data_IF_950004547582
#
_entry.id   IF_950004547582
#
_cell.length_a   1.000
_cell.length_b   1.000
_cell.length_c   1.000
_cell.angle_alpha   90.00
_cell.angle_beta   90.00
_cell.angle_gamma   90.00
#
_symmetry.space_group_name_H-M   'P 1'
#
loop_
_entity.id
_entity.type
_entity.pdbx_description
1 polymer ?
#
# COMPACT_ATOMS: atom_id res chain seq x y z
N UNK A 1 14.82 -14.55 23.50
CA UNK A 1 14.30 -13.41 24.27
C UNK A 1 13.89 -12.20 23.67
N UNK A 2 13.00 -12.18 23.04
CA UNK A 2 12.32 -11.03 21.62
C UNK A 2 11.09 -10.65 21.39
N UNK A 3 10.03 -11.83 22.47
CA UNK A 3 8.97 -11.60 21.89
C UNK A 3 7.81 -10.32 22.66
N UNK A 4 8.10 -9.68 23.41
CA UNK A 4 7.62 -8.34 23.71
C UNK A 4 7.59 -7.09 22.99
N UNK A 5 8.03 -7.17 22.08
CA UNK A 5 8.11 -5.75 21.39
C UNK A 5 7.37 -5.61 20.30
N UNK A 6 7.08 -6.57 19.32
CA UNK A 6 6.43 -6.64 18.25
C UNK A 6 4.44 -5.90 18.83
N UNK A 7 3.79 -6.49 19.82
CA UNK A 7 2.57 -6.48 19.70
C UNK A 7 2.78 -4.97 20.14
N UNK A 8 3.65 -4.47 21.34
CA UNK A 8 3.64 -2.68 21.37
C UNK A 8 3.61 -2.05 20.71
N UNK A 9 4.55 -2.26 19.85
CA UNK A 9 4.72 -1.55 18.45
C UNK A 9 3.72 -1.62 17.60
N UNK A 10 3.23 -2.49 17.15
CA UNK A 10 1.27 -2.58 16.41
C UNK A 10 0.23 -2.06 17.43
N UNK A 11 0.08 -1.89 18.63
CA UNK A 11 -0.54 -1.08 19.42
C UNK A 11 -0.27 -0.45 19.64
N UNK A 12 0.52 0.55 19.53
CA UNK A 12 0.95 1.86 19.33
C UNK A 12 1.07 2.69 17.78
N UNK A 13 1.60 1.88 16.85
CA UNK A 13 0.69 2.40 15.64
C UNK A 13 -0.81 2.47 15.26
N UNK A 14 -1.27 1.57 16.65
CA UNK A 14 -2.84 1.69 15.85
C UNK A 14 -3.41 2.90 16.94
N UNK A 15 -2.98 2.92 17.92
CA UNK A 15 -3.66 3.93 19.19
C UNK A 15 -2.88 5.41 19.42
N UNK A 16 -1.64 5.42 19.67
CA UNK A 16 -1.32 6.49 19.31
C UNK A 16 0.39 6.82 18.32
N UNK A 17 -0.13 7.15 16.85
CA UNK A 17 0.62 7.23 16.34
C UNK A 17 1.76 8.21 15.63
N UNK A 18 1.74 9.05 16.28
CA UNK A 18 2.54 10.37 16.91
C UNK A 18 3.18 9.88 17.77
N UNK A 19 3.46 9.19 18.16
CA UNK A 19 4.77 8.52 19.43
C UNK A 19 5.71 8.12 18.29
N UNK A 20 5.16 7.60 17.29
CA UNK A 20 5.95 6.73 15.93
C UNK A 20 6.84 7.63 15.19
N UNK A 21 6.29 8.85 14.78
CA UNK A 21 7.10 9.82 14.12
C UNK A 21 8.91 10.10 14.19
N UNK A 22 9.12 10.44 15.52
CA UNK A 22 10.93 10.61 15.57
C UNK A 22 11.29 9.27 15.34
N UNK A 23 10.86 7.82 15.13
CA UNK A 23 11.13 6.74 14.65
C UNK A 23 11.01 6.17 13.60
N UNK A 24 10.28 6.90 12.53
CA UNK A 24 9.62 6.43 11.02
C UNK A 24 11.22 6.31 10.64
N UNK A 25 12.13 7.20 10.91
CA UNK A 25 13.32 6.90 9.65
C UNK A 25 14.18 5.69 9.99
N UNK A 26 14.01 5.32 11.14
CA UNK A 26 14.54 3.89 12.11
C UNK A 26 14.35 2.69 11.80
N UNK A 27 12.32 2.97 11.76
CA UNK A 27 11.72 1.80 11.21
C UNK A 27 11.73 1.41 9.94
N UNK A 28 12.14 2.86 9.12
CA UNK A 28 12.19 2.24 7.61
C UNK A 28 13.61 1.95 7.47
N UNK A 29 14.72 1.94 8.06
CA UNK A 29 16.45 1.03 7.80
C UNK A 29 15.83 -0.31 8.22
N UNK A 30 14.64 -0.82 9.17
CA UNK A 30 14.23 -2.05 9.35
C UNK A 30 13.65 -2.56 7.80
N UNK A 31 13.07 -1.67 7.02
CA UNK A 31 12.82 -2.43 5.89
C UNK A 31 13.73 -2.92 4.67
N UNK A 32 15.03 -2.49 5.46
CA UNK A 32 15.99 -2.78 4.21
C UNK A 32 17.01 -4.09 4.85
N UNK A 33 16.18 -4.85 6.04
CA UNK A 33 16.56 -6.00 6.75
C UNK A 33 15.51 -7.28 6.40
N UNK A 34 15.71 -7.96 5.34
CA UNK A 34 14.89 -9.04 5.03
C UNK A 34 14.34 -9.50 6.19
N UNK A 35 14.40 -10.08 7.56
CA UNK A 35 13.88 -10.50 8.97
C UNK A 35 13.09 -9.78 9.44
N UNK A 36 13.01 -8.71 8.99
CA UNK A 36 12.39 -7.60 10.07
C UNK A 36 11.31 -6.85 9.06
N UNK A 37 11.46 -6.85 7.59
CA UNK A 37 11.03 -6.09 6.48
C UNK A 37 9.48 -6.27 6.46
N UNK A 38 9.15 -7.53 6.42
CA UNK A 38 7.34 -7.66 6.68
C UNK A 38 6.60 -7.13 7.71
N UNK A 39 7.18 -7.32 8.81
CA UNK A 39 7.03 -7.12 10.00
C UNK A 39 6.62 -5.06 9.96
N UNK A 40 8.31 -4.79 9.82
CA UNK A 40 8.08 -3.33 9.62
C UNK A 40 6.80 -2.47 8.87
N UNK A 41 6.48 -3.16 7.84
CA UNK A 41 5.77 -2.87 6.69
C UNK A 41 4.08 -3.17 7.54
N UNK A 42 3.73 -4.18 7.99
CA UNK A 42 3.07 -4.57 8.97
C UNK A 42 2.50 -2.97 10.25
N UNK A 43 3.61 -2.75 10.05
CA UNK A 43 4.07 -1.54 11.70
C UNK A 43 3.34 -0.31 10.72
N UNK A 44 4.14 -0.06 9.27
CA UNK A 44 4.01 1.05 8.67
C UNK A 44 2.13 1.27 7.78
N UNK A 45 1.64 -0.05 8.26
CA UNK A 45 0.43 -0.35 7.17
C UNK A 45 -0.36 0.33 8.47
N UNK A 46 -0.16 0.09 9.81
CA UNK A 46 -1.15 0.61 10.79
C UNK A 46 -1.08 1.69 10.93
N UNK A 47 -0.14 2.47 10.88
CA UNK A 47 0.28 3.80 10.24
C UNK A 47 -0.41 4.93 9.82
N UNK A 48 -0.43 4.02 8.51
CA UNK A 48 -0.55 4.68 6.84
C UNK A 48 -2.71 4.86 7.23
N UNK A 49 -2.79 3.74 7.89
CA UNK A 49 -4.46 3.57 7.96
C UNK A 49 -4.85 4.53 8.94
N UNK A 50 -4.01 5.00 9.82
CA UNK A 50 -4.52 6.06 10.62
C UNK A 50 -3.89 7.58 10.67
N UNK A 51 -2.99 7.90 10.06
CA UNK A 51 -1.91 9.08 9.81
C UNK A 51 -1.06 8.61 8.30
N UNK A 52 -1.85 8.71 7.26
CA UNK A 52 -0.77 8.41 6.12
C UNK A 52 0.02 9.76 6.19
N UNK A 53 -0.03 10.92 6.46
CA UNK A 53 0.66 11.86 5.91
C UNK A 53 2.15 12.00 6.56
N UNK A 54 2.38 11.30 7.82
CA UNK A 54 3.57 10.59 8.52
C UNK A 54 4.31 10.02 7.33
N UNK A 55 4.23 9.31 6.73
CA UNK A 55 4.47 8.23 5.86
C UNK A 55 5.23 8.67 4.15
N UNK A 56 4.88 10.40 4.16
CA UNK A 56 4.88 10.38 2.71
C UNK A 56 6.21 10.73 2.68
N UNK A 57 7.17 10.91 3.06
CA UNK A 57 8.66 10.84 2.78
C UNK A 57 9.27 9.39 2.66
N UNK A 58 8.44 8.78 3.34
CA UNK A 58 9.09 7.65 3.47
C UNK A 58 8.49 6.11 2.36
N UNK A 59 7.69 6.57 1.44
CA UNK A 59 7.20 5.81 0.44
C UNK A 59 8.02 5.33 -0.07
N UNK A 60 9.10 6.30 -0.75
CA UNK A 60 9.90 5.24 -1.78
C UNK A 60 11.04 4.04 -0.78
N UNK A 61 11.12 4.16 0.17
CA UNK A 61 11.90 3.18 0.45
C UNK A 61 10.70 1.60 1.03
N UNK A 62 9.56 2.19 0.86
CA UNK A 62 8.45 1.28 0.89
C UNK A 62 8.34 0.65 -0.14
N UNK A 63 8.12 1.15 -1.59
CA UNK A 63 8.23 0.82 -2.70
C UNK A 63 9.39 -0.19 -3.07
N UNK A 64 10.62 0.43 -2.54
CA UNK A 64 11.97 -0.16 -2.48
C UNK A 64 11.79 -1.60 -1.80
N UNK A 65 11.12 -1.62 -0.98
CA UNK A 65 11.19 -2.87 0.14
C UNK A 65 10.16 -3.56 -0.49
N UNK A 66 9.06 -3.90 -1.49
CA UNK A 66 7.92 -4.51 -2.24
C UNK A 66 9.11 -5.04 -3.44
N UNK A 67 9.92 -4.39 -4.09
CA UNK A 67 10.90 -4.59 -5.34
C UNK A 67 11.45 -6.09 -4.39
N UNK A 68 12.10 -5.59 -3.29
CA UNK A 68 13.38 -6.78 -2.78
C UNK A 68 13.05 -7.57 -2.49
N UNK A 69 11.78 -7.60 -1.55
CA UNK A 69 11.21 -8.99 -0.87
C UNK A 69 9.73 -8.68 -1.69
N UNK A 70 9.20 -9.74 -2.34
CA UNK A 70 7.72 -10.43 -3.65
C UNK A 70 6.86 -9.84 -1.87
N UNK A 71 6.97 -10.71 -0.78
CA UNK A 71 5.89 -11.22 0.09
C UNK A 71 5.53 -9.85 0.76
N UNK A 72 6.42 -8.79 0.31
CA UNK A 72 5.69 -7.46 0.70
C UNK A 72 4.97 -6.54 0.55
N UNK A 73 4.91 -7.25 -1.17
CA UNK A 73 4.13 -6.48 -2.03
C UNK A 73 2.99 -5.71 -1.92
N UNK A 74 2.06 -7.10 -1.02
CA UNK A 74 0.96 -6.37 -0.48
C UNK A 74 0.54 -5.71 0.42
N UNK A 75 1.06 -5.63 0.91
CA UNK A 75 1.69 -4.52 2.64
C UNK A 75 2.08 -3.20 2.00
N UNK A 76 2.96 -2.91 1.31
CA UNK A 76 3.56 -2.44 0.82
C UNK A 76 2.31 -1.53 -0.31
N UNK A 77 1.79 -2.10 -0.96
CA UNK A 77 0.72 -1.51 -2.08
C UNK A 77 -0.33 -0.80 -1.12
N UNK A 78 -0.91 -1.29 -0.62
CA UNK A 78 -1.71 -0.90 0.76
C UNK A 78 -1.40 0.44 1.64
N UNK A 79 0.07 0.48 2.17
CA UNK A 79 0.64 1.50 2.55
C UNK A 79 0.98 2.97 1.44
N UNK A 80 0.87 2.81 0.16
CA UNK A 80 1.17 3.34 -0.70
C UNK A 80 -0.14 4.33 -1.09
N UNK A 81 -1.23 3.20 -1.20
CA UNK A 81 -2.51 3.34 -1.35
C UNK A 81 -3.35 4.47 -0.75
N UNK A 82 -3.04 4.02 0.87
CA UNK A 82 -3.35 4.86 1.87
C UNK A 82 -2.63 6.74 2.19
N UNK A 83 -1.67 6.12 1.48
CA UNK A 83 -0.56 7.60 1.62
C UNK A 83 -1.20 8.52 0.05
N UNK A 84 -1.36 7.57 -0.91
CA UNK A 84 -1.97 8.22 -2.51
C UNK A 84 -3.14 8.77 -1.44
N UNK A 85 -3.82 8.40 -1.17
CA UNK A 85 -5.30 8.93 -0.66
C UNK A 85 -5.09 10.54 0.00
N UNK A 86 -4.18 10.97 0.16
CA UNK A 86 -3.83 12.35 0.85
C UNK A 86 -4.15 13.24 -0.58
N UNK A 87 -3.41 13.03 -2.02
CA UNK A 87 -3.47 14.03 -2.74
C UNK A 87 -3.56 13.54 -4.26
N UNK A 88 -4.38 13.81 -5.61
CA UNK A 88 -4.59 13.30 -6.47
C UNK A 88 -3.54 13.02 -7.10
N UNK A 89 -1.92 13.87 -7.06
CA UNK A 89 -0.85 13.64 -7.48
C UNK A 89 0.28 12.33 -6.58
N UNK A 90 -0.36 12.07 -5.54
CA UNK A 90 -0.11 10.81 -4.76
C UNK A 90 -0.72 9.37 -5.30
N UNK A 91 -1.92 9.91 -5.73
CA UNK A 91 -2.75 8.63 -6.08
C UNK A 91 -2.20 8.29 -7.35
N UNK A 92 -2.37 8.98 -8.32
CA UNK A 92 -1.61 8.49 -9.28
C UNK A 92 0.00 7.93 -9.24
N UNK A 93 0.67 8.71 -8.47
CA UNK A 93 1.46 8.02 -8.31
C UNK A 93 1.50 6.61 -7.26
N UNK A 94 0.70 6.20 -6.51
CA UNK A 94 0.11 5.14 -6.14
C UNK A 94 -0.39 4.18 -7.04
N UNK A 95 -1.30 4.18 -7.57
CA UNK A 95 -1.74 3.85 -9.04
C UNK A 95 -1.03 3.24 -9.60
N UNK A 96 0.05 3.68 -10.15
CA UNK A 96 1.18 3.73 -11.13
C UNK A 96 1.92 2.49 -10.47
N UNK A 97 2.28 2.94 -8.99
CA UNK A 97 2.62 1.16 -8.50
C UNK A 97 1.92 0.47 -8.70
N UNK A 98 0.87 -0.10 -8.07
CA UNK A 98 0.09 -0.81 -7.85
C UNK A 98 -0.16 -1.76 -8.99
N UNK A 99 -0.35 -0.85 -10.06
CA UNK A 99 -0.18 -1.43 -11.85
C UNK A 99 0.67 -1.88 -12.26
N UNK A 100 2.08 -1.53 -12.11
CA UNK A 100 3.22 -2.18 -11.83
C UNK A 100 3.62 -3.22 -11.64
N UNK A 101 3.21 -3.42 -9.96
CA UNK A 101 3.16 -4.67 -9.67
C UNK A 101 2.19 -5.38 -9.92
N UNK A 102 1.04 -5.26 -10.40
CA UNK A 102 0.19 -6.08 -10.60
C UNK A 102 0.49 -6.80 -11.82
N UNK A 103 1.01 -6.53 -12.84
CA UNK A 103 1.69 -7.20 -14.49
C UNK A 103 3.36 -8.21 -13.32
N UNK A 104 3.35 -7.65 -12.40
CA UNK A 104 4.47 -8.72 -11.72
C UNK A 104 4.30 -10.16 -10.61
N UNK A 105 2.86 -9.48 -10.16
CA UNK A 105 2.41 -10.12 -9.04
C UNK A 105 1.73 -11.86 -9.31
N UNK A 106 1.99 -12.85 -8.52
CA UNK A 106 1.12 -14.06 -8.20
C UNK A 106 -0.42 -13.58 -8.08
N UNK A 107 -0.78 -14.68 -8.53
CA UNK A 107 -2.47 -14.81 -8.45
C UNK A 107 -2.96 -14.94 -6.58
N UNK A 108 -2.09 -15.07 -5.98
CA UNK A 108 -2.59 -14.61 -4.55
C UNK A 108 -2.32 -13.08 -3.97
N UNK A 109 -1.54 -12.22 -4.85
CA UNK A 109 -1.11 -10.91 -4.22
C UNK A 109 -2.06 -10.07 -5.44
N UNK A 110 -2.61 -10.88 -6.52
CA UNK A 110 -3.57 -9.91 -7.44
C UNK A 110 -5.06 -9.01 -7.09
N UNK A 111 -5.14 -9.91 -6.51
CA UNK A 111 -6.72 -9.60 -5.55
C UNK A 111 -6.58 -8.24 -4.68
N UNK A 112 -5.47 -8.58 -3.40
CA UNK A 112 -5.46 -7.20 -3.09
C UNK A 112 -4.89 -5.58 -3.85
N UNK A 113 -4.17 -6.22 -4.74
CA UNK A 113 -3.21 -4.86 -5.70
C UNK A 113 -4.40 -4.42 -6.44
N UNK A 114 -5.51 -5.14 -7.02
CA UNK A 114 -7.12 -4.90 -7.66
C UNK A 114 -8.16 -4.05 -6.86
N UNK A 115 -8.17 -4.50 -5.39
CA UNK A 115 -8.81 -4.08 -4.11
C UNK A 115 -8.17 -2.09 -4.01
N UNK A 116 -6.76 -1.97 -4.28
CA UNK A 116 -6.10 -1.51 -3.82
C UNK A 116 -6.74 -0.13 -4.84
N UNK A 117 -5.75 -0.60 -6.19
CA UNK A 117 -6.67 -0.08 -7.33
C UNK A 117 -7.72 0.57 -7.42
N UNK A 118 -8.84 -0.20 -6.96
CA UNK A 118 -10.05 0.37 -7.14
C UNK A 118 -10.16 1.30 -6.39
N UNK A 119 -9.62 1.35 -5.29
CA UNK A 119 -9.74 2.51 -3.74
C UNK A 119 -9.08 3.73 -4.06
N UNK A 120 -7.76 3.75 -5.03
CA UNK A 120 -7.51 4.87 -5.73
C UNK A 120 -8.58 5.50 -6.22
N UNK A 121 -9.37 4.70 -7.24
CA UNK A 121 -10.00 5.60 -8.48
C UNK A 121 -11.23 5.72 -7.73
N UNK A 122 -12.17 4.90 -6.64
CA UNK A 122 -12.84 5.46 -5.71
C UNK A 122 -12.92 6.78 -5.40
N UNK A 123 -12.05 6.97 -4.76
CA UNK A 123 -11.44 7.87 -4.19
C UNK A 123 -10.93 9.66 -5.02
N UNK A 124 -10.23 9.06 -6.53
CA UNK A 124 -10.41 9.87 -7.09
C UNK A 124 -10.71 9.63 -8.57
N UNK A 125 -11.76 9.60 -8.90
CA UNK A 125 -12.81 9.13 -10.31
C UNK A 125 -11.86 9.38 -11.56
N UNK A 126 -11.20 10.87 -11.43
CA UNK A 126 -10.03 10.92 -12.71
C UNK A 126 -9.35 10.47 -12.97
N UNK A 127 -8.96 9.18 -12.45
CA UNK A 127 -7.42 8.16 -12.36
C UNK A 127 -8.25 7.35 -13.13
N UNK A 128 -9.39 6.71 -13.48
CA UNK A 128 -9.71 5.77 -14.01
C UNK A 128 -10.11 6.10 -15.14
N UNK A 129 -8.94 5.38 -15.75
CA UNK A 129 -8.23 5.35 -17.19
C UNK A 129 -8.02 3.69 -18.45
N UNK A 130 -8.32 4.35 -19.12
CA UNK A 130 -8.30 3.35 -20.08
C UNK A 130 -7.02 2.35 -20.10
N UNK A 131 -5.92 2.43 -19.29
CA UNK A 131 -4.83 2.26 -18.68
C UNK A 131 -5.23 1.26 -17.75
N UNK A 132 -5.61 1.81 -16.30
CA UNK A 132 -6.42 0.69 -15.87
C UNK A 132 -7.19 -0.53 -15.94
N UNK A 133 -7.92 0.33 -17.12
CA UNK A 133 -9.06 -1.05 -17.25
C UNK A 133 -8.28 -2.24 -18.18
N UNK A 134 -7.46 -1.96 -18.99
CA UNK A 134 -6.45 -2.52 -19.86
C UNK A 134 -5.87 -3.99 -19.38
N UNK A 135 -5.25 -3.25 -17.87
CA UNK A 135 -4.27 -4.23 -17.01
C UNK A 135 -5.03 -4.99 -15.94
N UNK A 136 -6.33 -4.40 -15.63
CA UNK A 136 -7.28 -5.28 -14.81
C UNK A 136 -8.07 -6.41 -15.93
N UNK A 137 -7.95 -6.05 -17.41
CA UNK A 137 -9.07 -6.99 -18.59
C UNK A 137 -7.64 -7.71 -18.69
N UNK A 138 -6.67 -7.61 -18.87
CA UNK A 138 -5.49 -8.09 -18.66
C UNK A 138 -5.17 -9.82 -17.56
N UNK A 139 -5.61 -9.43 -16.61
CA UNK A 139 -5.59 -10.16 -15.52
C UNK A 139 -6.30 -10.95 -15.16
N UNK A 140 -7.52 -11.14 -16.20
CA UNK A 140 -8.71 -12.07 -15.88
C UNK A 140 -9.71 -11.89 -14.59
N UNK A 141 -9.60 -11.29 -13.53
CA UNK A 141 -10.72 -11.65 -12.47
C UNK A 141 -11.58 -10.58 -12.85
N UNK A 142 -12.70 -10.86 -13.28
CA UNK A 142 -13.94 -10.57 -13.59
C UNK A 142 -15.03 -11.23 -12.68
N UNK A 143 -15.45 -10.52 -11.34
CA UNK A 143 -16.76 -10.43 -11.60
C UNK A 143 -17.03 -8.64 -10.83
N UNK A 144 -15.65 -7.70 -10.48
CA UNK A 144 -15.84 -6.92 -9.64
C UNK A 144 -16.13 -5.62 -10.16
N UNK A 145 -16.36 -5.08 -11.63
CA UNK A 145 -16.66 -4.12 -12.55
C UNK A 145 -18.20 -3.81 -12.51
N UNK A 146 -19.11 -5.14 -11.75
CA UNK A 146 -20.01 -4.94 -10.73
C UNK A 146 -20.43 -3.80 -10.15
N UNK A 147 -19.32 -3.31 -9.26
CA UNK A 147 -19.26 -2.44 -8.23
C UNK A 147 -19.04 -0.78 -8.67
N UNK A 148 -18.65 -0.40 -9.51
CA UNK A 148 -18.15 0.54 -10.08
C UNK A 148 -19.23 1.47 -10.88
N UNK A 149 -19.85 0.32 -11.65
CA UNK A 149 -21.63 1.05 -12.74
C UNK A 149 -21.54 2.41 -11.82
N UNK A 150 -22.22 2.16 -10.56
CA UNK A 150 -22.78 3.33 -10.41
C UNK A 150 -21.77 4.60 -9.82
N UNK A 151 -20.80 4.84 -10.42
CA UNK A 151 -19.67 6.13 -10.31
C UNK A 151 -19.40 6.64 -11.86
N UNK A 152 -20.11 5.92 -12.99
CA UNK A 152 -20.11 6.46 -14.28
C UNK A 152 -21.62 6.48 -15.20
N UNK A 153 -22.89 6.80 -14.11
CA UNK A 153 -24.11 7.53 -14.54
C UNK A 153 -23.97 8.94 -13.68
#
# INVERSE_FOLDING_TARGET
MTQGVRPALQHVASNKPQLLEPSLSQLCEYLAIASTAGQTMEVLLRLAENKPHLLADCIGKVKKAAETYPNTVCLAAQVVTAVGRLSQDKAQEALNFVLEQLGKAERGSQGTLLREATLLCSSYPVLFTEKMLAEVRKNRIMPTIKLIKPLLE
#
